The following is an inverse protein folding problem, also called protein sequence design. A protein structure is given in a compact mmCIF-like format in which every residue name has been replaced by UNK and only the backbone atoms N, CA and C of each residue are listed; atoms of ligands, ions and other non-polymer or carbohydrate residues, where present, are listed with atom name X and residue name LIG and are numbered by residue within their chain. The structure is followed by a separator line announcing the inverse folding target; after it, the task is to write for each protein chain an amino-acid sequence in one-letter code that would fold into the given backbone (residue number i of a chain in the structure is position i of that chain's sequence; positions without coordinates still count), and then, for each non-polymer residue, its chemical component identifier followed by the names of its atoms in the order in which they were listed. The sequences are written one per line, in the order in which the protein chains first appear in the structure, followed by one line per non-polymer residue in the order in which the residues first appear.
data_IF_142609160286
#
_entry.id   IF_142609160286
#
_cell.length_a   1.000
_cell.length_b   1.000
_cell.length_c   1.000
_cell.angle_alpha   90.00
_cell.angle_beta   90.00
_cell.angle_gamma   90.00
#
_symmetry.space_group_name_H-M   'P 1'
#
loop_
_entity.id
_entity.type
_entity.pdbx_description
1 polymer ?
#
# COMPACT_ATOMS: atom_id res chain seq x y z
N UNK A 1 -21.79 1.47 0.40
CA UNK A 1 -20.29 0.80 0.59
C UNK A 1 -19.51 0.63 -0.88
N UNK A 2 -18.41 0.85 -1.31
CA UNK A 2 -17.37 1.25 -1.67
C UNK A 2 -15.94 0.12 -1.22
N UNK A 3 -15.75 -0.57 -2.12
CA UNK A 3 -14.32 -1.41 -1.80
C UNK A 3 -13.20 -1.37 -2.77
N UNK A 4 -12.25 -0.87 -2.56
CA UNK A 4 -11.14 -1.22 -3.92
C UNK A 4 -9.99 -2.16 -2.87
N UNK A 5 -9.08 -2.64 -4.18
CA UNK A 5 -8.16 -3.66 -3.57
C UNK A 5 -7.27 -3.13 -4.77
N UNK A 6 -6.25 -2.95 -4.37
CA UNK A 6 -5.18 -2.87 -5.56
C UNK A 6 -3.35 -3.38 -4.34
N UNK A 7 -2.98 -4.19 -5.49
CA UNK A 7 -1.44 -4.62 -4.96
C UNK A 7 -0.83 -4.25 -6.20
N UNK A 8 0.49 -3.67 -5.46
CA UNK A 8 1.77 -3.38 -6.40
C UNK A 8 2.94 -4.61 -5.90
N UNK A 9 3.85 -4.38 -7.16
CA UNK A 9 4.96 -4.87 -6.60
C UNK A 9 6.24 -4.25 -6.64
N UNK A 10 7.34 -4.72 -5.92
CA UNK A 10 8.32 -4.15 -5.89
C UNK A 10 9.22 -3.84 -6.85
N UNK A 11 9.43 -2.22 -7.55
CA UNK A 11 10.27 -2.15 -8.88
C UNK A 11 12.04 -2.65 -8.57
N UNK A 12 12.27 -3.57 -9.52
CA UNK A 12 13.40 -4.46 -10.12
C UNK A 12 13.88 -3.19 -10.96
N UNK A 13 14.49 -1.92 -10.68
CA UNK A 13 15.00 -0.97 -11.77
C UNK A 13 16.03 -1.26 -12.63
N UNK A 14 15.37 -1.49 -14.03
CA UNK A 14 16.67 -1.69 -15.19
C UNK A 14 16.98 -3.48 -15.19
N UNK A 15 15.56 -4.20 -14.52
CA UNK A 15 16.04 -5.77 -14.42
C UNK A 15 17.48 -6.33 -13.82
N UNK A 16 18.07 -4.83 -13.21
CA UNK A 16 19.59 -5.26 -12.65
C UNK A 16 19.91 -6.15 -11.81
N UNK A 17 18.71 -6.92 -10.80
CA UNK A 17 18.90 -7.60 -10.02
C UNK A 17 18.46 -8.87 -9.90
N UNK A 18 19.16 -9.77 -10.09
CA UNK A 18 19.37 -11.87 -10.11
C UNK A 18 18.57 -12.25 -8.94
N UNK A 19 17.58 -13.30 -8.82
CA UNK A 19 16.93 -14.02 -7.77
C UNK A 19 16.12 -13.06 -6.91
N UNK A 20 15.52 -11.58 -7.18
CA UNK A 20 14.62 -11.15 -6.64
C UNK A 20 15.11 -10.13 -5.44
N UNK A 21 16.51 -10.33 -5.83
CA UNK A 21 17.35 -9.78 -4.71
C UNK A 21 16.86 -8.20 -4.05
N UNK A 22 16.23 -7.37 -5.18
CA UNK A 22 15.47 -5.90 -5.07
C UNK A 22 14.43 -6.14 -4.01
N UNK A 23 14.02 -7.30 -3.43
CA UNK A 23 13.16 -7.23 -2.81
C UNK A 23 13.63 -7.06 -1.50
N UNK A 24 15.08 -7.01 -0.93
CA UNK A 24 15.24 -7.56 0.47
C UNK A 24 16.37 -6.36 1.07
N UNK A 25 15.49 -6.39 2.51
CA UNK A 25 16.73 -5.33 3.11
C UNK A 25 16.98 -5.76 4.11
N UNK A 26 18.54 -5.54 4.54
CA UNK A 26 19.30 -5.88 5.25
C UNK A 26 18.86 -4.97 7.01
N UNK A 27 18.22 -5.30 7.80
CA UNK A 27 18.33 -4.09 8.96
C UNK A 27 19.14 -4.76 10.02
N UNK A 28 19.91 -3.51 10.82
CA UNK A 28 21.38 -4.02 11.44
C UNK A 28 20.89 -2.76 12.94
N UNK A 29 21.06 -3.15 13.89
CA UNK A 29 21.06 -2.05 14.68
C UNK A 29 21.87 -0.96 15.18
N UNK A 30 23.40 -1.06 14.39
CA UNK A 30 24.39 -0.69 14.89
C UNK A 30 24.83 0.25 13.54
N UNK A 31 25.76 1.31 13.76
CA UNK A 31 25.92 2.47 12.53
C UNK A 31 27.02 1.78 11.47
N UNK A 32 28.06 1.27 12.28
CA UNK A 32 29.19 0.66 11.93
C UNK A 32 29.37 -0.86 11.51
N UNK A 33 29.21 -1.05 10.08
CA UNK A 33 28.86 -2.35 9.40
C UNK A 33 30.32 -2.93 8.91
N UNK A 34 31.67 -2.04 9.60
CA UNK A 34 32.90 -2.62 9.66
C UNK A 34 33.00 -3.64 10.69
N UNK A 35 32.63 -5.14 10.23
CA UNK A 35 32.92 -6.54 11.41
C UNK A 35 32.06 -7.51 11.10
N UNK A 36 32.45 -8.35 10.19
CA UNK A 36 31.80 -9.39 9.79
C UNK A 36 31.47 -10.22 10.98
N UNK A 37 29.86 -10.88 10.83
CA UNK A 37 29.38 -11.95 12.05
C UNK A 37 28.42 -11.04 12.67
N UNK A 38 28.18 -9.44 12.62
CA UNK A 38 26.97 -9.06 12.94
C UNK A 38 25.91 -9.66 13.31
N UNK A 39 24.87 -9.81 13.41
CA UNK A 39 23.25 -10.45 13.73
C UNK A 39 22.61 -9.14 12.84
N UNK A 40 22.05 -9.67 11.42
CA UNK A 40 21.19 -9.16 10.91
C UNK A 40 19.65 -9.48 10.57
N UNK A 41 18.62 -8.89 10.49
CA UNK A 41 17.46 -9.33 10.18
C UNK A 41 17.31 -9.20 8.60
N UNK A 42 17.03 -10.17 7.86
CA UNK A 42 16.60 -9.86 6.64
C UNK A 42 15.14 -9.65 6.41
N UNK A 43 14.80 -8.62 6.07
CA UNK A 43 13.07 -8.10 5.34
C UNK A 43 12.77 -8.21 4.03
N UNK A 44 11.73 -8.95 4.05
CA UNK A 44 11.41 -9.46 2.61
C UNK A 44 10.34 -8.66 2.29
N UNK A 45 9.98 -7.57 1.20
CA UNK A 45 9.35 -7.21 0.80
C UNK A 45 8.47 -8.03 -0.12
N UNK A 46 7.37 -8.14 -0.15
CA UNK A 46 6.33 -9.02 -0.71
C UNK A 46 5.32 -7.97 -1.93
N UNK A 47 6.28 -6.74 -2.12
CA UNK A 47 4.97 -5.92 -2.65
C UNK A 47 4.40 -5.15 -1.50
N UNK A 48 3.14 -3.95 -2.20
CA UNK A 48 2.20 -3.55 -1.03
C UNK A 48 1.12 -3.73 -1.67
N UNK A 49 0.22 -4.19 -0.99
CA UNK A 49 -1.35 -4.52 -0.97
C UNK A 49 -2.08 -3.30 -0.47
N UNK A 50 -3.25 -2.66 -0.80
CA UNK A 50 -3.55 -1.69 -0.23
C UNK A 50 -5.33 -1.96 -0.57
N UNK A 51 -6.01 -2.09 0.33
CA UNK A 51 -7.45 -2.57 0.69
C UNK A 51 -8.06 -1.07 1.15
N UNK A 52 -9.09 -0.17 0.46
CA UNK A 52 -9.34 1.16 0.75
C UNK A 52 -11.15 0.68 0.89
N UNK A 53 -11.74 0.80 2.13
CA UNK A 53 -12.94 0.87 2.27
C UNK A 53 -13.50 2.39 2.08
N UNK A 54 -14.76 2.87 1.89
CA UNK A 54 -15.68 3.98 1.49
C UNK A 54 -16.90 3.88 1.85
N UNK A 55 -17.06 4.30 2.76
CA UNK A 55 -18.84 4.53 3.21
C UNK A 55 -19.25 5.83 2.43
N UNK A 56 -19.89 6.14 1.43
CA UNK A 56 -20.67 7.04 1.41
C UNK A 56 -22.37 7.20 1.59
N UNK A 57 -22.35 8.66 2.50
CA UNK A 57 -23.97 9.13 2.53
C UNK A 57 -24.09 10.04 1.30
N UNK A 58 -25.45 9.69 0.44
CA UNK A 58 -25.70 10.56 -0.49
C UNK A 58 -27.12 11.07 -0.51
N UNK A 59 -27.11 12.06 -1.02
CA UNK A 59 -28.61 12.78 -1.40
C UNK A 59 -28.87 13.47 -2.89
N UNK A 60 -30.15 13.23 -3.11
CA UNK A 60 -30.08 13.43 -4.85
C UNK A 60 -30.95 15.55 -3.97
N UNK A 61 -30.69 16.04 -4.89
CA UNK A 61 -30.56 17.33 -4.87
C UNK A 61 -32.31 17.83 -6.05
N UNK A 62 -33.32 17.63 -5.09
CA UNK A 62 -34.59 17.88 -6.21
C UNK A 62 -34.85 19.32 -6.05
N UNK A 63 -34.98 20.13 -7.45
CA UNK A 63 -35.20 21.80 -7.42
C UNK A 63 -36.32 21.64 -9.07
N UNK A 64 -37.63 22.19 -8.83
CA UNK A 64 -38.16 22.54 -10.04
C UNK A 64 -37.83 22.78 -10.92
N UNK A 65 -37.53 22.66 -12.47
CA UNK A 65 -37.06 23.03 -14.23
C UNK A 65 -35.72 22.54 -14.25
N UNK A 66 -35.15 21.66 -13.43
CA UNK A 66 -33.92 21.46 -13.66
C UNK A 66 -34.08 20.15 -14.61
N UNK A 67 -33.27 19.46 -15.97
CA UNK A 67 -33.87 18.46 -16.54
C UNK A 67 -32.92 17.26 -16.04
N UNK A 68 -31.71 17.42 -14.87
CA UNK A 68 -31.06 16.38 -14.25
C UNK A 68 -31.10 16.39 -12.90
N UNK A 69 -30.71 15.44 -12.97
CA UNK A 69 -30.51 14.76 -10.99
C UNK A 69 -29.36 15.05 -10.19
N UNK A 70 -28.82 15.84 -9.54
CA UNK A 70 -27.46 16.49 -9.30
C UNK A 70 -27.67 15.59 -7.89
N UNK A 71 -26.44 15.22 -7.80
CA UNK A 71 -26.28 14.61 -5.88
C UNK A 71 -24.88 14.71 -5.58
N UNK A 72 -24.86 14.76 -3.91
CA UNK A 72 -23.94 14.97 -3.00
C UNK A 72 -23.80 13.89 -2.12
N UNK A 73 -22.50 13.66 -1.75
CA UNK A 73 -22.02 12.99 -1.06
C UNK A 73 -21.11 13.25 -0.32
N UNK A 74 -21.23 12.83 1.28
CA UNK A 74 -20.32 12.49 2.21
C UNK A 74 -19.92 11.56 2.35
N UNK A 75 -18.59 11.39 3.15
CA UNK A 75 -18.22 9.67 3.23
C UNK A 75 -16.60 9.73 3.99
N UNK A 76 -16.63 8.42 4.84
CA UNK A 76 -15.74 8.12 5.54
C UNK A 76 -14.65 6.71 4.44
N UNK A 77 -13.76 6.97 4.67
CA UNK A 77 -13.01 6.01 4.24
C UNK A 77 -11.64 5.59 5.36
N UNK A 78 -11.09 4.45 4.58
CA UNK A 78 -10.08 4.19 5.59
C UNK A 78 -9.53 2.78 4.62
N UNK A 79 -8.00 3.28 4.67
CA UNK A 79 -7.17 2.22 3.69
C UNK A 79 -6.42 1.20 5.04
N UNK A 80 -6.44 -0.08 4.46
CA UNK A 80 -5.21 -1.44 4.94
C UNK A 80 -4.39 -1.62 4.07
N UNK A 81 -3.18 -1.25 4.88
CA UNK A 81 -1.60 -1.10 3.68
C UNK A 81 -0.78 -2.12 4.19
N UNK A 82 -0.79 -3.12 3.45
CA UNK A 82 0.18 -4.60 4.20
C UNK A 82 1.29 -4.37 3.05
N UNK A 83 2.56 -4.64 3.48
CA UNK A 83 3.87 -5.12 2.48
C UNK A 83 5.36 -5.71 3.21
N UNK A 84 5.38 -6.01 4.28
CA UNK A 84 6.08 -6.84 4.73
C UNK A 84 5.90 -8.25 4.95
N UNK A 85 6.84 -9.19 5.02
CA UNK A 85 6.62 -10.32 5.59
C UNK A 85 8.12 -10.50 6.55
N UNK A 86 8.27 -11.19 7.70
CA UNK A 86 9.25 -11.33 8.34
C UNK A 86 9.79 -12.47 8.47
N UNK A 87 10.29 -12.72 7.74
CA UNK A 87 11.76 -14.03 7.83
C UNK A 87 12.56 -14.75 8.79
N UNK A 88 12.81 -15.56 9.70
CA UNK A 88 13.75 -15.54 10.43
C UNK A 88 14.75 -16.44 10.16
#
# INVERSE_FOLDING_TARGET
LEVSYEAFDVKNQGNNYKNEAHRYCALHNTSNISGAAETFVYLKSEGLSDISFMLNACYDITAEGIPFSPYICAGIGTDLVYMFEITN
#
